data_IF_901160203027
#
_entry.id   IF_901160203027
#
_cell.length_a   1.000
_cell.length_b   1.000
_cell.length_c   1.000
_cell.angle_alpha   90.00
_cell.angle_beta   90.00
_cell.angle_gamma   90.00
#
_symmetry.space_group_name_H-M   'P 1'
#
loop_
_entity.id
_entity.type
_entity.pdbx_description
1 polymer ?
#
# COMPACT_ATOMS: atom_id res chain seq x y z
N UNK A 1 27.02 -44.01 28.34
CA UNK A 1 26.80 -45.20 27.48
C UNK A 1 25.51 -45.55 26.97
N UNK A 2 24.77 -45.27 25.97
CA UNK A 2 23.92 -45.05 25.26
C UNK A 2 23.15 -46.39 24.52
N UNK A 3 22.19 -46.71 25.43
CA UNK A 3 21.43 -47.43 25.40
C UNK A 3 20.77 -47.76 23.60
N UNK A 4 21.04 -49.19 22.93
CA UNK A 4 20.90 -49.50 21.53
C UNK A 4 19.24 -49.30 21.42
N UNK A 5 18.72 -48.00 20.93
CA UNK A 5 17.34 -48.42 20.34
C UNK A 5 16.99 -48.83 18.94
N UNK A 6 16.28 -50.27 19.06
CA UNK A 6 15.85 -50.55 17.41
C UNK A 6 14.78 -50.26 17.32
N UNK A 7 14.60 -49.71 15.88
CA UNK A 7 13.34 -49.39 15.32
C UNK A 7 12.88 -50.24 14.02
N UNK A 8 12.09 -51.32 14.19
CA UNK A 8 11.62 -52.24 13.33
C UNK A 8 10.08 -51.75 12.47
N UNK A 9 10.17 -51.61 11.10
CA UNK A 9 9.31 -51.38 10.54
C UNK A 9 8.03 -52.75 10.29
N UNK A 10 6.75 -52.74 10.47
CA UNK A 10 5.76 -53.69 10.10
C UNK A 10 4.67 -53.25 9.56
N UNK A 11 4.44 -53.48 7.94
CA UNK A 11 3.64 -52.65 6.93
C UNK A 11 3.87 -51.13 7.37
N UNK A 12 2.25 -50.36 7.83
CA UNK A 12 2.66 -49.10 7.90
C UNK A 12 2.41 -48.92 9.41
N UNK A 13 3.15 -49.69 10.26
CA UNK A 13 3.99 -48.74 12.01
C UNK A 13 5.18 -49.60 11.91
N UNK A 14 5.47 -48.77 12.79
CA UNK A 14 6.71 -48.67 13.68
C UNK A 14 6.77 -48.83 15.04
N UNK A 15 7.59 -49.50 14.99
CA UNK A 15 8.10 -50.49 16.41
C UNK A 15 9.13 -49.96 17.20
N UNK A 16 9.40 -49.41 18.32
CA UNK A 16 10.71 -49.07 19.06
C UNK A 16 10.68 -49.76 20.62
N UNK A 17 11.96 -50.23 20.33
CA UNK A 17 12.04 -51.00 20.94
C UNK A 17 12.98 -50.53 21.95
N UNK A 18 12.98 -50.48 23.55
CA UNK A 18 13.67 -50.24 25.00
C UNK A 18 14.67 -51.33 24.91
N UNK A 19 15.21 -50.99 25.74
CA UNK A 19 16.65 -51.67 26.25
C UNK A 19 16.35 -53.20 26.93
N UNK A 20 14.95 -53.14 27.56
CA UNK A 20 14.42 -54.10 28.40
C UNK A 20 13.17 -54.94 27.76
N UNK A 21 13.19 -54.58 26.08
CA UNK A 21 12.61 -55.65 25.25
C UNK A 21 10.96 -55.05 24.74
N UNK A 22 10.78 -54.18 25.43
CA UNK A 22 9.33 -53.33 25.02
C UNK A 22 9.23 -52.87 24.01
N UNK A 23 7.98 -53.28 23.47
CA UNK A 23 8.02 -52.29 22.02
C UNK A 23 6.49 -51.51 22.06
N UNK A 24 7.19 -50.10 21.85
CA UNK A 24 5.97 -48.90 21.56
C UNK A 24 5.92 -48.94 20.44
N UNK A 25 4.18 -48.50 20.01
CA UNK A 25 3.69 -48.66 18.60
C UNK A 25 3.33 -47.41 18.26
N UNK A 26 4.21 -46.60 17.32
CA UNK A 26 4.23 -45.40 17.15
C UNK A 26 3.60 -45.52 15.76
N UNK A 27 2.17 -45.02 16.04
CA UNK A 27 1.15 -45.07 14.18
C UNK A 27 1.81 -43.48 14.12
N UNK A 28 2.09 -43.69 12.67
CA UNK A 28 2.51 -42.41 11.91
C UNK A 28 0.76 -41.24 11.58
N UNK A 29 0.60 -40.69 11.91
CA UNK A 29 -0.54 -39.69 11.59
C UNK A 29 -1.39 -40.39 10.44
N UNK A 30 -2.38 -40.72 10.08
CA UNK A 30 -2.68 -40.75 9.00
C UNK A 30 -2.79 -39.56 8.03
N UNK A 31 -2.35 -40.16 6.64
CA UNK A 31 -2.25 -39.11 5.75
C UNK A 31 -3.66 -38.31 5.18
N UNK A 32 -4.55 -37.67 5.67
CA UNK A 32 -5.41 -36.90 5.86
C UNK A 32 -6.00 -36.52 4.17
N UNK A 33 -5.83 -37.03 3.21
CA UNK A 33 -6.34 -36.39 1.72
C UNK A 33 -7.47 -35.56 2.05
N UNK A 34 -7.38 -34.43 2.92
CA UNK A 34 -8.09 -33.29 2.73
C UNK A 34 -8.59 -33.08 1.13
N UNK A 35 -10.37 -33.68 0.97
CA UNK A 35 -11.01 -33.03 -0.05
C UNK A 35 -11.03 -31.28 0.01
N UNK A 36 -10.16 -31.02 -0.84
CA UNK A 36 -10.41 -29.24 -1.02
C UNK A 36 -12.08 -28.66 -1.05
N UNK A 37 -12.04 -28.58 0.11
CA UNK A 37 -13.25 -27.42 0.19
C UNK A 37 -12.94 -25.89 -0.55
N UNK A 38 -13.45 -25.60 -1.33
CA UNK A 38 -13.24 -24.38 -1.94
C UNK A 38 -13.45 -23.49 -0.77
N UNK A 39 -11.82 -22.77 -0.26
CA UNK A 39 -11.36 -21.81 0.38
C UNK A 39 -11.96 -20.58 0.28
N UNK A 40 -12.84 -19.92 0.48
CA UNK A 40 -13.46 -18.49 -0.34
C UNK A 40 -12.28 -17.91 0.08
N UNK A 41 -11.34 -17.67 -0.74
CA UNK A 41 -10.06 -16.55 -0.10
C UNK A 41 -10.44 -15.35 0.05
N UNK A 42 -11.45 -14.94 1.26
CA UNK A 42 -11.20 -13.39 1.41
C UNK A 42 -9.97 -12.81 1.50
N UNK A 43 -9.61 -11.59 0.09
CA UNK A 43 -7.89 -10.96 0.23
C UNK A 43 -8.11 -10.68 1.41
N UNK A 44 -6.38 -10.78 1.85
CA UNK A 44 -6.06 -10.65 2.79
C UNK A 44 -6.14 -9.10 3.03
N UNK A 45 -6.29 -8.33 3.94
CA UNK A 45 -6.36 -7.30 4.45
C UNK A 45 -5.43 -6.37 4.06
N UNK A 46 -3.89 -6.57 3.96
CA UNK A 46 -2.50 -5.71 3.53
C UNK A 46 -3.05 -5.93 1.74
N UNK A 47 -3.69 -6.78 1.43
CA UNK A 47 -3.32 -6.76 -0.49
C UNK A 47 -4.18 -5.45 -0.72
N UNK A 48 -5.88 -5.51 0.25
CA UNK A 48 -6.77 -4.43 0.19
C UNK A 48 -6.30 -2.87 0.10
N UNK A 49 -5.52 -3.02 0.99
CA UNK A 49 -5.20 -1.40 1.11
C UNK A 49 -4.17 -1.42 0.04
N UNK A 50 -3.41 -1.92 -0.06
CA UNK A 50 -2.34 -1.83 -1.34
C UNK A 50 -3.16 -1.50 -2.87
N UNK A 51 -3.85 -2.29 -3.04
CA UNK A 51 -5.30 -1.65 -4.06
C UNK A 51 -5.77 -0.51 -3.94
N UNK A 52 -6.18 -0.17 -3.09
CA UNK A 52 -6.82 1.20 -2.88
C UNK A 52 -6.01 2.85 -2.81
N UNK A 53 -4.95 2.35 -2.13
CA UNK A 53 -3.59 3.09 -2.66
C UNK A 53 -3.30 3.38 -3.23
N UNK A 54 -2.92 2.17 -4.49
CA UNK A 54 -2.43 2.55 -5.85
C UNK A 54 -3.47 2.87 -6.87
N UNK A 55 -4.56 2.59 -6.64
CA UNK A 55 -6.08 3.37 -7.33
C UNK A 55 -6.25 4.46 -7.09
N UNK A 56 -5.60 5.36 -5.77
CA UNK A 56 -5.80 6.73 -5.65
C UNK A 56 -4.26 7.38 -6.20
N UNK A 57 -3.78 6.57 -6.04
CA UNK A 57 -2.05 7.31 -6.98
C UNK A 57 -2.35 7.42 -8.43
N UNK A 58 -3.20 6.21 -9.13
CA UNK A 58 -3.73 6.77 -10.52
C UNK A 58 -4.64 7.78 -10.83
N UNK A 59 -5.32 7.93 -9.72
CA UNK A 59 -6.40 8.92 -10.08
C UNK A 59 -5.48 10.13 -9.78
N UNK A 60 -4.88 10.73 -9.02
CA UNK A 60 -4.29 11.79 -8.90
C UNK A 60 -3.01 12.11 -10.31
N UNK A 61 -2.56 10.85 -10.58
CA UNK A 61 -1.53 11.34 -11.42
C UNK A 61 -2.24 11.69 -12.88
N UNK A 62 -3.62 11.53 -13.24
CA UNK A 62 -4.55 11.76 -14.25
C UNK A 62 -5.10 13.07 -13.81
N UNK A 63 -5.07 13.54 -12.74
CA UNK A 63 -5.65 14.52 -12.36
C UNK A 63 -4.31 15.92 -12.62
N UNK A 64 -3.67 15.87 -12.10
CA UNK A 64 -2.07 17.09 -12.58
C UNK A 64 -1.79 16.35 -14.28
N UNK A 65 -2.14 15.32 -14.65
CA UNK A 65 -1.68 15.15 -15.83
C UNK A 65 -2.36 16.04 -16.90
N UNK A 66 -3.87 16.13 -16.35
CA UNK A 66 -5.20 16.73 -17.03
C UNK A 66 -4.64 18.50 -17.15
N UNK A 67 -4.04 19.01 -16.03
CA UNK A 67 -3.63 19.93 -15.57
C UNK A 67 -2.24 20.29 -16.23
N UNK A 68 -1.42 18.98 -17.09
CA UNK A 68 -0.63 20.09 -18.01
C UNK A 68 1.17 19.40 -17.13
N UNK A 69 0.59 19.23 -15.90
CA UNK A 69 2.55 19.08 -15.42
C UNK A 69 2.88 17.46 -16.03
N UNK A 70 4.46 17.69 -16.09
CA UNK A 70 5.03 16.84 -16.42
C UNK A 70 5.15 15.92 -14.97
N UNK A 71 4.88 14.58 -14.59
CA UNK A 71 5.16 13.52 -13.78
C UNK A 71 5.88 12.55 -13.41
N UNK A 72 6.99 12.71 -12.14
CA UNK A 72 8.12 11.47 -11.78
C UNK A 72 7.88 10.61 -10.57
N UNK A 73 8.33 10.14 -10.50
CA UNK A 73 8.39 9.48 -8.73
C UNK A 73 9.39 10.58 -7.66
N UNK A 74 8.24 10.55 -6.63
CA UNK A 74 9.17 11.52 -5.61
C UNK A 74 9.82 10.79 -4.36
N UNK A 75 9.92 9.68 -4.42
CA UNK A 75 10.47 8.71 -3.15
C UNK A 75 11.60 8.91 -2.68
N UNK A 76 12.51 9.71 -3.55
CA UNK A 76 13.69 10.60 -3.03
C UNK A 76 14.01 12.17 -2.30
N UNK A 77 12.90 12.37 -2.02
CA UNK A 77 12.40 13.84 -1.79
C UNK A 77 10.93 13.32 -0.78
N UNK A 78 10.72 12.30 -0.19
CA UNK A 78 9.68 12.22 0.75
C UNK A 78 8.27 12.16 0.25
N UNK A 79 8.19 12.42 -1.11
CA UNK A 79 6.85 11.73 -1.95
C UNK A 79 6.09 10.80 -2.30
N UNK A 80 4.98 10.88 -2.83
CA UNK A 80 5.40 9.96 -3.73
C UNK A 80 5.46 10.43 -5.38
N UNK A 81 5.03 11.67 -5.77
CA UNK A 81 5.65 12.18 -7.12
C UNK A 81 6.18 13.42 -6.76
N UNK A 82 6.70 14.23 -8.01
CA UNK A 82 7.47 15.01 -8.31
C UNK A 82 6.56 15.68 -9.59
N UNK A 83 5.68 17.12 -9.44
CA UNK A 83 5.24 17.81 -10.58
C UNK A 83 6.47 18.75 -10.80
N UNK A 84 6.23 19.02 -12.91
CA UNK A 84 7.46 20.11 -13.22
C UNK A 84 6.23 20.52 -14.16
N UNK A 85 6.52 21.89 -14.31
CA UNK A 85 5.47 22.85 -15.04
C UNK A 85 5.81 22.23 -16.51
N UNK A 86 6.70 21.99 -17.38
CA UNK A 86 7.48 21.70 -17.88
C UNK A 86 8.39 20.50 -18.66
N UNK A 87 8.63 20.40 -19.90
CA UNK A 87 9.21 19.03 -19.96
C UNK A 87 10.73 18.47 -19.07
N UNK A 88 10.75 17.56 -17.84
CA UNK A 88 11.38 17.37 -16.78
C UNK A 88 12.70 17.05 -17.88
N UNK A 89 13.27 17.29 -18.56
CA UNK A 89 14.71 16.84 -19.21
C UNK A 89 14.87 19.11 -18.82
N UNK A 90 14.43 19.71 -19.36
CA UNK A 90 14.63 21.24 -19.13
C UNK A 90 14.26 21.84 -17.66
N UNK A 91 13.65 21.62 -16.92
CA UNK A 91 13.12 22.22 -15.81
C UNK A 91 13.28 21.26 -14.50
N UNK A 92 13.50 21.71 -12.96
CA UNK A 92 13.35 21.22 -12.61
C UNK A 92 11.94 20.94 -11.62
N UNK A 93 11.85 20.20 -11.46
CA UNK A 93 10.41 19.98 -10.49
C UNK A 93 10.07 21.31 -9.40
N UNK A 94 8.89 21.59 -9.07
CA UNK A 94 8.35 22.79 -8.30
C UNK A 94 7.81 22.27 -7.19
N UNK A 95 7.07 21.06 -7.29
CA UNK A 95 6.17 20.32 -5.96
C UNK A 95 7.00 18.91 -5.64
N UNK A 96 6.62 18.70 -4.67
CA UNK A 96 6.68 17.28 -4.24
C UNK A 96 5.43 16.98 -3.55
N UNK A 97 4.66 15.95 -3.63
CA UNK A 97 3.34 15.47 -3.99
C UNK A 97 3.65 14.55 -2.71
N UNK A 98 2.52 14.18 -1.91
CA UNK A 98 2.12 13.30 -0.83
C UNK A 98 0.42 13.27 -1.31
N UNK A 99 0.32 11.86 -1.41
CA UNK A 99 -1.00 11.42 -1.40
C UNK A 99 -1.75 10.98 -0.02
N UNK A 100 -2.47 11.19 0.31
CA UNK A 100 -3.63 11.22 1.67
C UNK A 100 -4.76 10.12 1.10
N UNK A 101 -5.40 9.04 1.71
CA UNK A 101 -6.57 8.65 1.83
C UNK A 101 -7.54 9.45 1.57
N UNK A 102 -7.96 10.23 2.62
CA UNK A 102 -9.07 11.18 2.55
C UNK A 102 -8.67 12.41 3.18
N UNK A 103 -9.55 13.57 2.75
CA UNK A 103 -9.41 14.79 3.10
C UNK A 103 -9.21 15.09 4.87
N UNK A 104 -9.98 14.48 5.53
CA UNK A 104 -9.82 14.16 6.87
C UNK A 104 -9.14 13.04 8.12
N UNK A 105 -7.82 13.20 6.62
CA UNK A 105 -6.85 11.65 7.49
C UNK A 105 -6.05 12.81 8.26
N UNK A 106 -6.00 11.84 9.65
CA UNK A 106 -5.28 12.19 10.47
C UNK A 106 -3.82 12.42 10.13
N UNK A 107 -2.97 13.50 10.47
CA UNK A 107 -1.59 13.75 10.07
C UNK A 107 -0.94 14.21 11.67
N UNK A 108 0.40 13.55 11.46
CA UNK A 108 1.26 13.56 13.01
C UNK A 108 1.63 14.99 12.55
N UNK A 109 1.97 15.83 13.94
CA UNK A 109 2.74 16.98 13.43
C UNK A 109 4.49 16.96 12.97
N UNK A 110 4.83 16.28 13.52
CA UNK A 110 5.89 15.53 13.58
C UNK A 110 6.24 14.74 11.89
N UNK A 111 4.77 14.83 11.40
CA UNK A 111 5.35 14.61 9.56
C UNK A 111 5.09 16.13 8.77
N UNK A 112 4.26 16.77 9.31
CA UNK A 112 4.00 18.13 8.76
C UNK A 112 5.77 18.77 8.67
N UNK A 113 6.74 18.40 9.79
CA UNK A 113 7.53 19.15 10.26
C UNK A 113 8.62 18.49 9.54
N UNK A 114 8.44 17.07 9.44
CA UNK A 114 9.82 16.09 7.87
C UNK A 114 9.34 16.73 6.90
N UNK A 115 8.34 17.19 6.39
CA UNK A 115 7.70 17.22 5.33
C UNK A 115 8.46 18.85 4.57
N UNK A 116 7.73 20.13 5.50
CA UNK A 116 8.39 21.30 5.01
C UNK A 116 9.84 21.34 5.33
N UNK A 117 10.22 20.31 6.32
CA UNK A 117 12.16 20.27 6.05
C UNK A 117 12.66 20.23 4.85
N UNK A 118 12.18 18.45 4.46
CA UNK A 118 12.89 18.05 3.53
C UNK A 118 12.48 19.31 1.96
N UNK A 119 11.07 19.79 1.81
CA UNK A 119 11.32 20.62 0.98
C UNK A 119 12.01 21.85 0.71
N UNK A 120 11.96 22.35 2.12
CA UNK A 120 13.08 23.34 1.97
C UNK A 120 14.60 23.67 1.70
N UNK A 121 14.62 22.38 2.36
CA UNK A 121 16.30 21.83 2.10
C UNK A 121 16.72 21.54 0.33
N UNK A 122 15.43 21.32 -0.66
CA UNK A 122 15.66 21.07 -1.97
C UNK A 122 14.63 22.04 -2.74
N UNK A 123 14.28 23.11 -2.09
CA UNK A 123 13.88 24.49 -2.76
C UNK A 123 12.76 24.06 -3.40
N UNK A 124 11.80 23.13 -2.62
CA UNK A 124 10.29 22.82 -3.42
C UNK A 124 9.24 22.90 -3.14
N UNK A 125 8.24 23.08 -2.99
CA UNK A 125 6.39 23.59 -2.39
C UNK A 125 6.32 21.86 -1.86
N UNK A 126 6.05 21.77 -0.74
CA UNK A 126 4.93 20.03 -0.66
C UNK A 126 3.65 20.09 -0.73
N UNK A 127 3.17 19.33 -1.47
CA UNK A 127 1.59 19.52 -1.82
C UNK A 127 1.17 17.79 -1.05
N UNK A 128 -0.42 18.31 -0.25
CA UNK A 128 -0.37 17.08 0.18
C UNK A 128 -2.22 17.38 -0.89
N UNK A 129 -2.82 15.77 -0.99
CA UNK A 129 -3.64 15.65 -2.19
C UNK A 129 -4.30 14.81 -1.10
N UNK A 130 -5.66 14.63 -1.94
CA UNK A 130 -6.60 13.90 -1.29
C UNK A 130 -7.98 14.15 -1.84
N UNK A 131 -8.58 12.67 -2.18
CA UNK A 131 -9.85 12.57 -3.03
C UNK A 131 -10.64 13.45 -2.17
N UNK A 132 -11.65 14.53 -2.91
CA UNK A 132 -12.87 15.41 -2.22
C UNK A 132 -14.02 14.41 -1.57
N UNK A 133 -14.62 14.56 -0.70
CA UNK A 133 -15.36 13.68 -0.54
C UNK A 133 -16.65 13.84 -1.38
N UNK A 134 -17.13 12.86 -2.36
CA UNK A 134 -18.20 13.02 -2.77
C UNK A 134 -19.50 13.78 -2.45
N UNK A 135 -19.65 13.94 -1.26
CA UNK A 135 -20.67 14.88 -0.29
C UNK A 135 -20.93 16.14 -0.43
N UNK A 136 -19.38 17.09 -0.95
CA UNK A 136 -19.56 17.99 -1.26
C UNK A 136 -19.71 18.85 -2.64
N UNK A 137 -20.04 17.68 -3.86
CA UNK A 137 -20.37 18.17 -5.14
C UNK A 137 -21.67 18.45 -5.43
N UNK A 138 -23.04 17.46 -4.51
CA UNK A 138 -24.23 17.45 -4.98
C UNK A 138 -24.61 18.88 -4.82
N UNK A 139 -24.39 20.19 -4.51
CA UNK A 139 -24.45 21.52 -4.71
C UNK A 139 -24.60 22.18 -6.20
N UNK A 140 -24.04 21.43 -6.84
CA UNK A 140 -23.54 22.64 -8.18
C UNK A 140 -23.74 21.51 -9.43
N UNK A 141 -25.12 20.62 -9.74
CA UNK A 141 -25.09 20.28 -10.76
C UNK A 141 -26.24 20.67 -11.49
N UNK A 142 -26.38 21.29 -12.25
CA UNK A 142 -27.63 21.60 -13.05
C UNK A 142 -27.68 20.92 -14.80
N UNK A 143 -28.02 20.26 -14.86
CA UNK A 143 -28.27 19.06 -16.05
C UNK A 143 -27.37 19.93 -17.73
N UNK A 144 -26.08 18.85 -17.61
CA UNK A 144 -26.08 18.66 -19.43
C UNK A 144 -25.37 17.39 -19.24
N UNK A 145 -25.90 16.20 -20.22
CA UNK A 145 -25.44 14.96 -21.07
C UNK A 145 -24.65 14.99 -22.10
N UNK A 146 -23.11 15.33 -21.57
CA UNK A 146 -22.34 14.96 -22.65
C UNK A 146 -21.51 14.07 -22.18
N UNK A 147 -20.85 12.57 -22.79
CA UNK A 147 -19.78 12.05 -22.19
C UNK A 147 -18.68 12.79 -21.15
N UNK A 148 -18.87 12.88 -20.05
CA UNK A 148 -18.42 13.50 -19.31
C UNK A 148 -17.25 12.59 -18.71
N UNK A 149 -15.58 12.73 -19.06
CA UNK A 149 -14.79 12.06 -18.45
C UNK A 149 -15.05 12.86 -17.23
N UNK A 150 -15.58 11.94 -15.92
CA UNK A 150 -15.88 12.18 -14.50
C UNK A 150 -14.48 12.39 -14.15
N UNK A 151 -14.59 14.38 -13.93
CA UNK A 151 -13.43 14.79 -13.32
C UNK A 151 -13.41 14.52 -12.06
N UNK A 152 -12.90 13.56 -11.22
CA UNK A 152 -12.98 13.46 -9.45
C UNK A 152 -11.71 14.95 -9.21
N UNK A 153 -13.23 15.27 -8.17
CA UNK A 153 -12.54 16.55 -8.02
C UNK A 153 -11.32 16.16 -6.42
N UNK A 154 -10.18 16.64 -6.30
CA UNK A 154 -9.07 16.51 -5.50
C UNK A 154 -9.06 17.97 -4.80
N UNK A 155 -8.54 17.35 -3.53
CA UNK A 155 -8.44 18.94 -2.75
C UNK A 155 -7.21 18.91 -2.13
N UNK A 156 -5.86 19.90 -2.16
CA UNK A 156 -4.66 20.15 -2.46
C UNK A 156 -4.28 21.48 -1.69
N UNK A 157 -3.38 20.82 -0.62
CA UNK A 157 -3.04 22.06 0.46
C UNK A 157 -1.47 22.03 0.72
N UNK A 158 -0.63 22.89 0.04
CA UNK A 158 0.39 23.25 0.06
C UNK A 158 1.52 23.65 2.13
N UNK A 159 2.69 23.17 1.33
CA UNK A 159 3.17 23.31 3.27
C UNK A 159 4.33 23.88 2.63
N UNK A 160 4.72 25.07 3.62
CA UNK A 160 5.55 26.39 3.08
C UNK A 160 6.25 26.29 4.57
N UNK A 161 7.57 26.52 4.77
CA UNK A 161 8.07 27.48 5.73
C UNK A 161 8.24 28.71 5.66
N UNK A 162 7.41 29.48 7.23
CA UNK A 162 7.18 30.47 6.91
C UNK A 162 7.79 31.09 8.30
N UNK A 163 9.48 31.48 8.04
CA UNK A 163 10.65 32.06 8.54
C UNK A 163 11.64 32.44 8.12
N UNK A 164 11.57 33.23 6.73
CA UNK A 164 12.57 34.16 6.68
C UNK A 164 12.69 35.74 7.31
#
# INVERSE_FOLDING_TARGET
MTDKIAIKKLGDKYFVFDAKGWAHIIQKPPKTTTSTTMMQNKEPHVTATVHKQRKLNADVFDFFWSQGFYITSGIKFGGQFLLYPNDPMSVHSEYIVSVKQTKDQEILPLEIIGMGRTATNVKKTFVLVAAADQKEAAVEETENEQEKQETKQMVCYSIEWAGF
#
